data_IF_847836096685
#
_entry.id   IF_847836096685
#
_cell.length_a   1.000
_cell.length_b   1.000
_cell.length_c   1.000
_cell.angle_alpha   90.00
_cell.angle_beta   90.00
_cell.angle_gamma   90.00
#
_symmetry.space_group_name_H-M   'P 1'
#
loop_
_entity.id
_entity.type
_entity.pdbx_description
1 polymer ?
#
# COMPACT_ATOMS: atom_id res chain seq x y z
N UNK A 1 -5.02 -18.70 1.82
CA UNK A 1 -4.01 -18.65 0.53
C UNK A 1 -4.36 -17.06 0.17
N UNK A 2 -3.20 -16.67 -0.54
CA UNK A 2 -3.38 -14.97 -0.96
C UNK A 2 -2.84 -15.12 -2.33
N UNK A 3 -3.86 -14.79 -3.09
CA UNK A 3 -4.30 -14.28 -4.42
C UNK A 3 -4.01 -12.67 -4.27
N UNK A 4 -3.83 -12.48 -5.64
CA UNK A 4 -3.55 -10.94 -6.05
C UNK A 4 -4.47 -10.87 -6.79
N UNK A 5 -5.10 -9.49 -6.04
CA UNK A 5 -6.21 -8.60 -6.48
C UNK A 5 -5.51 -7.39 -7.44
N UNK A 6 -4.46 -7.03 -7.02
CA UNK A 6 -4.27 -5.78 -8.32
C UNK A 6 -2.82 -5.99 -7.98
N UNK A 7 -2.16 -5.78 -9.52
CA UNK A 7 -0.56 -5.03 -9.59
C UNK A 7 -0.53 -3.73 -10.18
N UNK A 8 -0.01 -3.24 -9.68
CA UNK A 8 0.77 -1.67 -10.74
C UNK A 8 2.26 -0.89 -9.78
N UNK A 9 2.39 -0.58 -11.25
CA UNK A 9 3.55 0.77 -10.88
C UNK A 9 2.95 1.79 -10.18
N UNK A 10 3.88 2.18 -9.59
CA UNK A 10 3.08 3.15 -8.69
C UNK A 10 4.27 4.16 -7.47
N UNK A 11 3.94 5.36 -7.04
CA UNK A 11 4.91 6.30 -6.19
C UNK A 11 3.87 6.09 -5.27
N UNK A 12 5.23 6.00 -3.93
CA UNK A 12 4.55 6.16 -2.48
C UNK A 12 4.09 7.80 -2.42
N UNK A 13 3.01 8.34 -2.31
CA UNK A 13 2.58 9.44 -2.05
C UNK A 13 2.40 10.13 -0.40
N UNK A 14 2.33 9.04 0.17
CA UNK A 14 1.99 9.21 1.75
C UNK A 14 1.61 7.93 2.31
N UNK A 15 2.59 8.10 3.48
CA UNK A 15 2.70 6.62 5.00
C UNK A 15 2.50 7.39 6.25
N UNK A 16 1.30 7.30 6.94
CA UNK A 16 1.03 8.43 7.58
C UNK A 16 0.80 7.14 9.03
N UNK A 17 1.30 7.11 9.84
CA UNK A 17 1.38 6.39 11.13
C UNK A 17 0.61 6.90 11.95
N UNK A 18 -0.43 6.15 12.51
CA UNK A 18 -1.47 6.32 13.80
C UNK A 18 -0.82 6.20 14.84
N UNK A 19 -0.13 7.29 15.92
CA UNK A 19 0.15 6.74 17.37
C UNK A 19 -0.67 7.42 18.19
N UNK A 20 -1.13 7.23 19.19
CA UNK A 20 -1.85 6.87 20.54
C UNK A 20 -2.00 8.55 20.15
N UNK A 21 -1.44 9.89 20.25
CA UNK A 21 -1.59 10.85 20.23
C UNK A 21 -1.01 11.99 18.81
N UNK A 22 -0.34 11.59 17.54
CA UNK A 22 -0.31 12.09 16.37
C UNK A 22 0.22 11.21 15.63
N UNK A 23 -0.48 11.28 14.59
CA UNK A 23 -0.08 10.83 13.04
C UNK A 23 1.08 11.25 12.58
N UNK A 24 2.21 10.43 12.58
CA UNK A 24 3.54 10.44 12.12
C UNK A 24 4.14 9.98 10.63
N UNK A 25 4.52 11.38 10.24
CA UNK A 25 4.57 10.60 8.59
C UNK A 25 5.72 10.35 8.29
N UNK A 26 6.04 9.10 7.65
CA UNK A 26 7.34 8.43 7.21
C UNK A 26 7.57 9.02 5.95
N UNK A 27 8.33 10.32 6.32
CA UNK A 27 8.80 11.05 4.94
C UNK A 27 10.12 9.94 3.84
N UNK A 28 10.93 9.17 4.85
CA UNK A 28 11.65 8.43 3.87
C UNK A 28 11.07 7.49 2.28
N UNK A 29 9.87 7.26 2.58
CA UNK A 29 9.44 6.94 1.70
C UNK A 29 8.64 7.05 0.56
N UNK A 30 8.44 8.28 1.03
CA UNK A 30 7.80 9.23 0.11
C UNK A 30 8.14 9.92 -1.37
N UNK A 31 7.92 9.57 -2.71
CA UNK A 31 8.54 9.42 -4.13
C UNK A 31 8.83 8.68 -4.25
N UNK A 32 8.96 7.40 -3.72
CA UNK A 32 9.61 5.79 -4.63
C UNK A 32 8.30 5.40 -4.95
N UNK A 33 9.55 5.06 -6.31
CA UNK A 33 8.61 4.54 -7.57
C UNK A 33 9.40 3.20 -7.28
N UNK A 34 8.12 2.25 -7.75
CA UNK A 34 8.20 0.65 -7.33
C UNK A 34 6.97 0.14 -7.67
N UNK A 35 7.10 -1.17 -7.95
CA UNK A 35 6.00 -2.19 -8.05
C UNK A 35 5.04 -2.42 -6.82
N UNK A 36 3.66 -2.40 -6.82
CA UNK A 36 2.70 -2.43 -6.03
C UNK A 36 1.65 -3.44 -6.38
N UNK A 37 2.21 -4.65 -5.01
CA UNK A 37 1.17 -5.84 -5.41
C UNK A 37 -0.15 -5.43 -3.98
N UNK A 38 -1.34 -5.71 -4.32
CA UNK A 38 -2.67 -5.70 -3.78
C UNK A 38 -2.67 -6.99 -3.55
N UNK A 39 -2.94 -8.01 -2.59
CA UNK A 39 -2.91 -9.18 -2.18
C UNK A 39 -4.43 -9.50 -1.02
N UNK A 40 -4.97 -10.31 -1.47
CA UNK A 40 -6.75 -10.49 -0.74
C UNK A 40 -6.35 -11.55 -0.03
N UNK A 41 -6.55 -11.83 1.52
CA UNK A 41 -6.53 -13.28 1.55
C UNK A 41 -7.78 -13.61 2.13
N UNK A 42 -8.41 -14.85 1.98
CA UNK A 42 -9.18 -15.36 2.73
C UNK A 42 -9.47 -16.14 3.75
N UNK A 43 -9.85 -15.87 4.63
CA UNK A 43 -9.71 -16.69 6.10
C UNK A 43 -11.41 -17.00 6.05
N UNK A 44 -11.50 -18.08 6.82
CA UNK A 44 -13.10 -18.72 7.26
C UNK A 44 -14.21 -17.46 7.90
N UNK A 45 -13.73 -16.21 8.04
CA UNK A 45 -14.81 -15.66 8.85
C UNK A 45 -14.64 -14.04 7.63
N UNK A 46 -13.21 -13.48 7.63
CA UNK A 46 -12.60 -12.35 7.00
C UNK A 46 -11.93 -12.52 5.76
N UNK A 47 -12.41 -11.45 4.42
CA UNK A 47 -11.57 -10.91 3.52
C UNK A 47 -10.29 -9.70 4.15
N UNK A 48 -9.20 -10.58 4.19
CA UNK A 48 -7.90 -9.46 4.34
C UNK A 48 -7.00 -8.40 3.30
N UNK A 49 -7.02 -7.99 3.15
CA UNK A 49 -6.09 -6.91 2.24
C UNK A 49 -4.72 -6.57 2.02
N UNK A 50 -4.08 -6.67 1.64
CA UNK A 50 -2.52 -6.25 2.01
C UNK A 50 -1.73 -5.93 1.05
N UNK A 51 -1.04 -4.48 1.16
CA UNK A 51 0.00 -4.31 0.03
C UNK A 51 1.35 -4.98 -0.03
N UNK A 52 1.99 -5.45 -0.64
CA UNK A 52 3.54 -5.16 -1.16
C UNK A 52 3.88 -4.38 -2.00
N UNK A 53 4.86 -3.23 -1.24
CA UNK A 53 5.60 -2.33 -2.30
C UNK A 53 7.17 -3.33 -2.36
N UNK A 54 7.73 -2.89 -3.63
CA UNK A 54 9.12 -3.65 -4.12
C UNK A 54 9.86 -1.99 -4.69
N UNK A 55 10.70 -1.22 -4.15
CA UNK A 55 10.90 -0.37 -4.64
C UNK A 55 11.96 -0.25 -5.99
N UNK A 56 11.73 0.23 -6.64
CA UNK A 56 12.32 -0.03 -8.31
C UNK A 56 13.86 0.82 -8.17
N UNK A 57 14.10 1.48 -7.10
CA UNK A 57 15.18 2.91 -7.02
C UNK A 57 16.27 1.45 -5.95
N UNK A 58 17.31 2.61 -5.96
CA UNK A 58 18.60 2.41 -4.56
C UNK A 58 18.63 3.50 -3.92
N UNK A 59 18.92 2.98 -2.75
CA UNK A 59 18.75 1.69 -2.19
C UNK A 59 17.30 0.94 -2.08
N UNK A 60 17.13 -0.43 -2.28
CA UNK A 60 15.63 -0.73 -2.68
C UNK A 60 15.08 -1.00 -1.02
N UNK A 61 14.10 -0.25 -1.32
CA UNK A 61 12.87 -1.03 -0.11
C UNK A 61 11.87 -1.90 -0.42
N UNK A 62 11.59 -2.49 0.62
CA UNK A 62 10.54 -3.31 0.73
C UNK A 62 9.64 -3.04 1.80
N UNK A 63 8.30 -3.11 1.24
CA UNK A 63 6.84 -2.53 2.59
C UNK A 63 6.23 -3.62 2.36
N UNK A 64 6.23 -4.36 3.18
CA UNK A 64 4.37 -5.24 3.52
C UNK A 64 3.45 -4.86 3.84
N UNK A 65 2.55 -4.14 4.08
CA UNK A 65 1.53 -3.93 4.91
C UNK A 65 0.54 -5.15 5.87
N UNK A 66 0.48 -4.55 6.75
CA UNK A 66 -0.29 -5.01 7.60
C UNK A 66 -1.85 -4.99 6.91
N UNK A 67 -2.81 -6.18 7.41
CA UNK A 67 -4.33 -6.25 6.38
C UNK A 67 -4.55 -5.16 7.04
N UNK A 68 -5.64 -4.27 6.05
CA UNK A 68 -6.60 -3.03 5.98
C UNK A 68 -7.39 -3.01 4.84
N UNK A 69 -8.57 -1.90 5.00
CA UNK A 69 -9.09 -1.83 3.73
C UNK A 69 -8.59 -0.66 2.56
N UNK A 70 -9.31 -1.34 1.80
CA UNK A 70 -8.59 -1.16 0.21
C UNK A 70 -9.72 0.12 -0.29
N UNK A 71 -9.34 1.11 -0.53
CA UNK A 71 -9.77 2.53 -1.24
C UNK A 71 -9.45 2.62 -2.62
N UNK A 72 -9.83 2.85 -4.02
CA UNK A 72 -9.38 3.77 -5.06
C UNK A 72 -10.28 4.90 -5.26
N UNK A 73 -9.60 5.75 -5.23
CA UNK A 73 -9.97 7.50 -5.24
C UNK A 73 -10.19 7.63 -7.17
N UNK A 74 -10.86 8.66 -7.13
CA UNK A 74 -10.94 8.79 -8.27
C UNK A 74 -9.80 9.51 -9.42
N UNK A 75 -8.98 10.04 -9.39
CA UNK A 75 -7.58 10.33 -9.89
C UNK A 75 -6.04 8.91 -9.57
N UNK A 76 -6.83 8.04 -9.92
CA UNK A 76 -5.46 6.87 -10.07
C UNK A 76 -4.86 6.78 -8.85
N UNK A 77 -5.28 7.14 -8.00
CA UNK A 77 -4.80 6.88 -6.08
C UNK A 77 -5.43 5.42 -5.37
N UNK A 78 -4.35 4.87 -4.60
CA UNK A 78 -5.23 3.75 -3.83
C UNK A 78 -4.29 3.66 -3.05
N UNK A 79 -5.75 3.79 -1.52
CA UNK A 79 -5.59 4.50 -0.67
C UNK A 79 -5.32 2.76 0.33
N UNK A 80 -4.76 2.43 1.19
CA UNK A 80 -4.91 1.09 1.78
C UNK A 80 -4.70 1.83 3.48
N UNK A 81 -5.67 1.91 4.15
CA UNK A 81 -6.11 1.72 5.64
C UNK A 81 -5.87 0.77 6.42
N UNK A 82 -4.74 0.23 7.18
CA UNK A 82 -4.85 -0.51 8.25
C UNK A 82 -5.22 0.08 9.44
N UNK A 83 -5.16 -0.82 10.78
CA UNK A 83 -5.45 -0.32 11.99
C UNK A 83 -4.39 1.06 12.54
N UNK A 84 -3.43 0.73 11.96
CA UNK A 84 -2.05 1.91 12.19
C UNK A 84 -1.66 2.64 11.56
N UNK A 85 -1.93 2.61 10.43
CA UNK A 85 -1.50 3.15 9.14
C UNK A 85 -2.12 3.10 8.10
N UNK A 86 -1.95 4.53 7.22
CA UNK A 86 -2.68 5.33 5.95
C UNK A 86 -1.22 4.93 5.16
N UNK A 87 -1.57 4.57 4.07
CA UNK A 87 -0.31 4.07 3.03
C UNK A 87 -1.38 4.94 1.54
N UNK A 88 -0.73 5.40 1.01
CA UNK A 88 -1.40 6.36 -0.41
C UNK A 88 -0.07 6.43 -1.75
N UNK A 89 -1.34 5.43 -2.55
CA UNK A 89 -0.34 5.51 -3.57
C UNK A 89 -0.60 5.69 -5.11
N UNK A 90 0.17 6.47 -5.88
CA UNK A 90 -0.18 6.73 -6.77
C UNK A 90 -0.37 5.62 -8.16
N UNK A 91 -0.69 5.20 -8.76
CA UNK A 91 -1.08 4.24 -9.80
C UNK A 91 -0.40 5.21 -11.06
N UNK A 92 0.99 4.43 -11.65
CA UNK A 92 1.69 4.97 -12.76
C UNK A 92 0.99 3.91 -14.00
N UNK A 93 0.87 2.66 -13.79
CA UNK A 93 1.10 1.61 -14.59
C UNK A 93 0.40 0.59 -13.90
N UNK A 94 -1.06 0.24 -14.80
CA UNK A 94 -1.54 -0.97 -13.90
C UNK A 94 -1.42 -2.19 -14.85
N UNK A 95 -0.87 -3.54 -14.06
CA UNK A 95 -1.20 -4.54 -14.73
C UNK A 95 -2.33 -5.14 -15.02
N UNK A 96 -2.63 -6.23 -15.74
CA UNK A 96 -3.52 -6.82 -15.93
C UNK A 96 -3.29 -8.39 -15.36
#
# INVERSE_FOLDING_TARGET
MERSFMKFSGIIKDITSKSNSTFNRQFEYIGLYGLVEILYSRTSNYTLVFAVFKGATKPYHYIKTTPGNLTQGQNGYVYLTTAHHRYVFEIVESYK
#
